data_IF_351235679464
#
_entry.id   IF_351235679464
#
_cell.length_a   1.000
_cell.length_b   1.000
_cell.length_c   1.000
_cell.angle_alpha   90.00
_cell.angle_beta   90.00
_cell.angle_gamma   90.00
#
_symmetry.space_group_name_H-M   'P 1'
#
loop_
_entity.id
_entity.type
_entity.pdbx_description
1 polymer ?
#
# COMPACT_ATOMS: atom_id res chain seq x y z
N UNK A 1 -80.00 -18.52 33.54
CA UNK A 1 -79.79 -17.61 32.25
C UNK A 1 -78.05 -17.77 32.11
N UNK A 2 -77.44 -18.40 31.61
CA UNK A 2 -76.28 -18.69 31.64
C UNK A 2 -75.40 -17.78 30.99
N UNK A 3 -74.62 -16.90 32.09
CA UNK A 3 -73.69 -16.01 31.21
C UNK A 3 -72.42 -16.59 30.73
N UNK A 4 -72.04 -16.37 29.27
CA UNK A 4 -71.61 -16.61 27.98
C UNK A 4 -70.09 -15.92 28.43
N UNK A 5 -69.05 -15.79 29.38
CA UNK A 5 -68.02 -15.34 29.44
C UNK A 5 -67.19 -15.17 28.20
N UNK A 6 -67.22 -14.73 27.06
CA UNK A 6 -66.17 -14.68 26.04
C UNK A 6 -64.86 -14.50 26.31
N UNK A 7 -63.87 -15.49 26.85
CA UNK A 7 -62.79 -15.35 26.76
C UNK A 7 -61.66 -14.24 26.30
N UNK A 8 -61.50 -13.14 26.83
CA UNK A 8 -60.21 -12.69 25.67
C UNK A 8 -59.02 -12.64 25.93
N UNK A 9 -58.27 -12.92 25.35
CA UNK A 9 -56.86 -12.65 25.11
C UNK A 9 -55.77 -11.50 24.94
N UNK A 10 -54.87 -11.37 26.06
CA UNK A 10 -53.99 -10.12 26.21
C UNK A 10 -52.34 -10.53 25.91
N UNK A 11 -52.11 -9.73 25.03
CA UNK A 11 -50.94 -8.94 24.87
C UNK A 11 -50.26 -8.11 25.41
N UNK A 12 -49.28 -8.22 25.86
CA UNK A 12 -48.58 -6.95 26.41
C UNK A 12 -47.49 -6.56 25.91
N UNK A 13 -46.58 -5.41 25.47
CA UNK A 13 -45.55 -5.49 25.09
C UNK A 13 -45.18 -3.88 25.37
N UNK A 14 -44.20 -3.57 26.39
CA UNK A 14 -43.51 -2.41 26.85
C UNK A 14 -44.13 -1.25 26.75
N UNK A 15 -45.71 -0.54 26.90
CA UNK A 15 -46.36 0.61 26.38
C UNK A 15 -47.58 0.64 26.51
N UNK A 16 -48.01 -0.69 25.55
CA UNK A 16 -49.25 -0.90 24.36
C UNK A 16 -49.78 -1.92 24.86
N UNK A 17 -51.18 -1.97 25.26
CA UNK A 17 -52.19 -2.98 25.04
C UNK A 17 -52.74 -3.55 24.23
N UNK A 18 -52.61 -4.40 23.57
CA UNK A 18 -53.57 -4.99 22.12
C UNK A 18 -54.44 -5.79 22.64
N UNK A 19 -55.76 -5.70 22.36
CA UNK A 19 -56.49 -7.07 23.16
C UNK A 19 -57.00 -7.98 21.72
N UNK A 20 -56.85 -9.17 21.86
CA UNK A 20 -57.52 -10.03 20.76
C UNK A 20 -58.58 -10.70 21.02
N UNK A 21 -59.91 -10.85 19.67
CA UNK A 21 -61.25 -11.14 19.97
C UNK A 21 -60.57 -12.80 19.73
N UNK A 22 -60.10 -13.18 19.25
CA UNK A 22 -59.88 -14.81 19.18
C UNK A 22 -58.29 -15.31 19.27
N UNK A 23 -58.24 -16.48 19.81
CA UNK A 23 -57.08 -17.22 19.74
C UNK A 23 -56.21 -17.20 18.55
N UNK A 24 -56.81 -17.48 17.56
CA UNK A 24 -56.04 -17.17 15.72
C UNK A 24 -55.64 -15.60 15.69
N UNK A 25 -56.46 -14.42 16.47
CA UNK A 25 -56.02 -13.14 15.75
C UNK A 25 -54.55 -13.01 16.61
N UNK A 26 -54.25 -13.77 18.42
CA UNK A 26 -53.26 -13.07 18.89
C UNK A 26 -52.19 -14.16 18.47
N UNK A 27 -52.27 -15.43 17.71
CA UNK A 27 -51.48 -16.15 17.09
C UNK A 27 -50.80 -15.58 15.70
N UNK A 28 -51.41 -15.03 14.67
CA UNK A 28 -51.29 -13.97 13.31
C UNK A 28 -50.58 -12.69 14.15
N UNK A 29 -50.84 -12.29 15.07
CA UNK A 29 -50.27 -11.34 15.44
C UNK A 29 -48.81 -11.56 16.28
N UNK A 30 -48.54 -12.10 16.81
CA UNK A 30 -47.33 -13.03 17.59
C UNK A 30 -46.20 -13.31 16.29
N UNK A 31 -46.87 -14.33 15.17
CA UNK A 31 -46.23 -14.95 13.78
C UNK A 31 -45.51 -13.62 13.04
N UNK A 32 -46.82 -12.71 12.50
CA UNK A 32 -46.25 -10.99 12.01
C UNK A 32 -44.94 -10.64 13.58
N UNK A 33 -45.41 -10.43 14.02
CA UNK A 33 -44.17 -9.60 14.93
C UNK A 33 -42.69 -10.24 14.99
N UNK A 34 -43.04 -11.59 15.47
CA UNK A 34 -41.89 -12.42 15.33
C UNK A 34 -41.19 -12.45 13.81
N UNK A 35 -41.59 -12.51 12.94
CA UNK A 35 -41.17 -12.55 11.19
C UNK A 35 -40.36 -11.34 11.19
N UNK A 36 -41.00 -10.16 11.52
CA UNK A 36 -40.57 -8.54 11.50
C UNK A 36 -39.07 -8.37 12.26
N UNK A 37 -38.97 -9.26 13.33
CA UNK A 37 -38.11 -8.96 14.15
C UNK A 37 -36.88 -9.63 13.83
N UNK A 38 -37.14 -11.50 13.39
CA UNK A 38 -36.27 -11.63 12.06
C UNK A 38 -35.63 -11.12 11.14
N UNK A 39 -36.48 -10.64 10.45
CA UNK A 39 -35.76 -9.57 8.56
C UNK A 39 -35.00 -8.39 9.48
N UNK A 40 -35.56 -7.85 10.34
CA UNK A 40 -34.77 -6.45 11.21
C UNK A 40 -33.08 -7.26 11.25
N UNK A 41 -33.32 -8.19 11.73
CA UNK A 41 -32.33 -8.97 12.26
C UNK A 41 -30.86 -9.11 10.81
N UNK A 42 -31.75 -9.91 10.17
CA UNK A 42 -30.86 -10.34 8.93
C UNK A 42 -30.65 -9.22 8.25
N UNK A 43 -31.41 -7.74 7.90
CA UNK A 43 -31.20 -6.35 7.49
C UNK A 43 -29.43 -6.02 8.34
N UNK A 44 -29.56 -6.21 9.39
CA UNK A 44 -28.42 -5.38 10.28
C UNK A 44 -27.33 -6.27 10.02
N UNK A 45 -27.64 -7.38 9.73
CA UNK A 45 -26.20 -8.77 9.84
C UNK A 45 -26.07 -8.43 8.13
N UNK A 46 -26.74 -8.52 7.31
CA UNK A 46 -26.24 -7.52 5.74
C UNK A 46 -25.48 -6.99 5.95
N UNK A 47 -26.03 -5.42 6.43
CA UNK A 47 -25.01 -4.31 6.03
C UNK A 47 -24.15 -4.31 6.91
N UNK A 48 -23.89 -4.96 7.99
CA UNK A 48 -22.89 -5.16 8.77
C UNK A 48 -21.57 -5.85 7.95
N UNK A 49 -21.64 -6.90 7.11
CA UNK A 49 -21.33 -7.51 6.23
C UNK A 49 -20.61 -6.93 5.01
N UNK A 50 -21.98 -5.65 4.44
CA UNK A 50 -21.46 -5.35 3.50
C UNK A 50 -19.74 -4.12 3.79
N UNK A 51 -20.55 -3.42 5.16
CA UNK A 51 -19.45 -2.36 5.71
C UNK A 51 -18.37 -3.34 5.97
N UNK A 52 -17.97 -4.44 6.31
CA UNK A 52 -16.95 -4.88 6.09
C UNK A 52 -16.39 -5.47 5.09
N UNK A 53 -16.85 -5.81 4.45
CA UNK A 53 -16.12 -6.46 2.73
C UNK A 53 -15.51 -4.55 1.81
N UNK A 54 -16.64 -3.86 2.32
CA UNK A 54 -15.95 -2.21 1.45
C UNK A 54 -14.64 -2.15 2.56
N UNK A 55 -14.43 -2.11 3.55
CA UNK A 55 -13.10 -2.00 4.48
C UNK A 55 -12.12 -2.87 4.32
N UNK A 56 -12.88 -4.36 3.88
CA UNK A 56 -11.18 -5.13 3.20
C UNK A 56 -10.66 -4.86 2.08
N UNK A 57 -11.73 -4.15 0.81
CA UNK A 57 -11.67 -3.99 -0.46
C UNK A 57 -10.29 -2.61 -0.20
N UNK A 58 -10.79 -1.32 0.73
CA UNK A 58 -10.59 -0.33 1.02
C UNK A 58 -8.65 -1.11 1.68
N UNK A 59 -8.35 -2.04 2.76
CA UNK A 59 -7.40 -2.38 3.40
C UNK A 59 -6.47 -2.79 2.16
N UNK A 60 -6.87 -3.59 1.08
CA UNK A 60 -6.21 -4.36 0.07
C UNK A 60 -5.37 -3.92 -1.06
N UNK A 61 -6.23 -2.56 -1.11
CA UNK A 61 -6.22 -1.52 -2.56
C UNK A 61 -4.62 -0.52 -2.24
N UNK A 62 -4.35 -0.31 -1.33
CA UNK A 62 -3.05 0.68 -0.20
C UNK A 62 -1.55 -0.35 -0.66
N UNK A 63 -1.72 -1.57 -0.73
CA UNK A 63 -0.39 -2.48 -1.02
C UNK A 63 0.37 -2.82 -2.13
N UNK A 64 -0.25 -1.72 -3.22
CA UNK A 64 0.87 -2.24 -4.61
C UNK A 64 0.95 -0.70 -4.87
N UNK A 65 2.31 -0.42 -3.85
CA UNK A 65 3.34 0.69 -4.41
C UNK A 65 4.20 -0.30 -5.73
N UNK A 66 3.23 0.11 -6.76
CA UNK A 66 4.16 -0.56 -8.16
C UNK A 66 5.54 0.02 -7.98
N UNK A 67 6.59 -0.72 -8.18
CA UNK A 67 7.75 -0.31 -8.36
C UNK A 67 8.47 -0.19 -9.70
N UNK A 68 8.49 1.15 -10.05
CA UNK A 68 8.54 1.62 -11.25
C UNK A 68 10.07 1.13 -11.79
N UNK A 69 10.41 0.36 -13.03
CA UNK A 69 11.58 0.30 -13.87
C UNK A 69 11.00 1.35 -14.63
N UNK A 70 12.43 1.97 -14.75
CA UNK A 70 12.99 3.33 -15.65
C UNK A 70 14.42 2.41 -16.20
N UNK A 71 14.62 2.86 -17.37
CA UNK A 71 15.69 2.70 -18.57
C UNK A 71 16.20 4.50 -18.50
N UNK A 72 17.55 4.58 -18.46
CA UNK A 72 18.19 5.65 -18.67
C UNK A 72 19.72 5.78 -19.02
N UNK A 73 19.24 6.13 -20.41
CA UNK A 73 20.38 6.37 -21.04
C UNK A 73 21.37 7.73 -20.74
N UNK A 74 22.79 7.48 -19.72
CA UNK A 74 23.41 8.31 -19.48
C UNK A 74 24.98 8.42 -19.22
N UNK A 75 25.62 9.64 -19.40
CA UNK A 75 26.99 9.45 -19.59
C UNK A 75 27.82 9.41 -18.04
N UNK A 76 28.77 8.54 -17.65
CA UNK A 76 29.50 8.07 -16.37
C UNK A 76 29.85 9.59 -16.09
N UNK A 77 29.49 10.10 -15.02
CA UNK A 77 30.65 11.22 -14.97
C UNK A 77 31.57 11.01 -14.14
N UNK A 78 31.42 10.70 -13.32
CA UNK A 78 32.09 10.54 -11.71
C UNK A 78 31.81 8.92 -11.17
N UNK A 79 32.67 8.44 -10.78
CA UNK A 79 32.91 6.71 -10.02
C UNK A 79 33.53 7.44 -8.83
N UNK A 80 32.90 7.05 -7.90
CA UNK A 80 33.54 7.72 -6.05
C UNK A 80 33.96 6.38 -5.72
N UNK A 81 34.63 5.62 -4.76
CA UNK A 81 34.71 4.24 -3.96
C UNK A 81 34.63 4.64 -2.36
N UNK A 82 33.92 3.71 -1.85
CA UNK A 82 34.23 3.42 -0.28
C UNK A 82 34.42 2.30 -0.03
N UNK A 83 34.25 1.92 1.53
CA UNK A 83 35.05 0.52 1.36
C UNK A 83 34.43 -0.99 1.18
N UNK A 84 32.60 -0.61 1.46
CA UNK A 84 31.19 -1.85 0.54
C UNK A 84 31.33 -0.81 -0.84
N UNK A 85 31.01 0.06 -1.26
CA UNK A 85 30.40 0.49 -2.29
C UNK A 85 30.77 1.31 -3.18
N UNK A 86 30.81 1.00 -4.55
CA UNK A 86 30.94 1.94 -5.65
C UNK A 86 29.67 3.31 -5.79
N UNK A 87 30.02 4.32 -5.59
CA UNK A 87 28.76 4.99 -5.88
C UNK A 87 29.14 6.15 -7.50
N UNK A 88 28.23 5.66 -8.21
CA UNK A 88 28.33 6.26 -9.62
C UNK A 88 27.45 7.56 -9.86
N UNK A 89 27.64 8.67 -10.06
CA UNK A 89 27.78 9.64 -10.55
C UNK A 89 27.02 9.27 -12.13
N UNK A 90 26.01 9.58 -12.63
CA UNK A 90 25.85 9.33 -14.41
C UNK A 90 25.42 11.06 -14.21
N UNK A 91 25.20 11.55 -15.73
CA UNK A 91 24.80 12.67 -15.83
C UNK A 91 24.39 13.45 -17.46
N UNK A 92 23.91 13.83 -18.45
CA UNK A 92 23.80 14.60 -19.69
C UNK A 92 23.06 15.72 -19.32
N UNK A 93 22.52 16.86 -19.64
CA UNK A 93 22.30 18.02 -19.46
C UNK A 93 21.11 18.19 -19.35
N UNK A 94 20.27 17.05 -19.15
CA UNK A 94 18.69 17.23 -18.35
C UNK A 94 18.60 15.92 -17.97
N UNK A 95 19.27 15.11 -17.37
CA UNK A 95 19.42 13.76 -16.85
C UNK A 95 20.71 13.24 -15.93
N UNK A 96 20.59 14.14 -14.76
CA UNK A 96 21.40 13.83 -13.77
C UNK A 96 20.76 12.84 -12.37
N UNK A 97 21.43 11.68 -11.99
CA UNK A 97 21.41 10.83 -10.70
C UNK A 97 22.53 10.33 -10.35
N UNK A 98 22.24 9.72 -9.19
CA UNK A 98 23.28 8.86 -8.39
C UNK A 98 22.59 7.73 -8.18
N UNK A 99 24.02 6.83 -8.15
CA UNK A 99 23.45 5.76 -7.34
C UNK A 99 24.74 4.81 -7.12
N UNK A 100 23.90 3.66 -6.31
CA UNK A 100 25.26 2.86 -4.89
C UNK A 100 25.26 1.32 -5.83
N UNK A 101 26.30 0.88 -6.02
CA UNK A 101 26.69 -0.60 -6.07
C UNK A 101 27.27 -1.22 -5.59
N UNK A 102 26.88 -2.16 -5.00
CA UNK A 102 27.89 -2.95 -3.91
C UNK A 102 29.33 -3.47 -4.86
N UNK A 103 30.53 -3.36 -3.84
CA UNK A 103 31.62 -3.87 -4.75
C UNK A 103 31.57 -5.93 -4.75
N UNK A 104 30.52 -6.55 -3.84
CA UNK A 104 30.29 -7.48 -3.75
C UNK A 104 29.03 -7.78 -4.78
N UNK A 105 29.63 -9.00 -5.74
CA UNK A 105 28.77 -9.08 -6.63
C UNK A 105 28.36 -10.97 -6.30
N UNK A 106 27.64 -10.98 -5.75
CA UNK A 106 26.93 -12.67 -5.16
C UNK A 106 25.83 -13.37 -6.05
N UNK A 107 25.47 -12.50 -7.18
CA UNK A 107 24.04 -12.63 -7.92
C UNK A 107 24.66 -13.58 -9.19
N UNK A 108 23.88 -14.43 -9.00
CA UNK A 108 23.84 -15.47 -10.22
C UNK A 108 23.49 -14.41 -12.11
N UNK A 109 22.59 -14.06 -12.19
CA UNK A 109 21.74 -13.42 -13.23
C UNK A 109 22.48 -11.98 -13.59
N UNK A 110 22.97 -11.23 -11.90
CA UNK A 110 23.47 -9.83 -13.07
C UNK A 110 25.44 -10.21 -12.77
N UNK A 111 26.09 -9.51 -13.99
CA UNK A 111 27.12 -9.67 -13.94
C UNK A 111 28.25 -7.96 -14.17
N UNK A 112 29.42 -8.31 -13.12
CA UNK A 112 30.36 -7.46 -12.68
C UNK A 112 30.25 -6.48 -14.29
N UNK A 113 29.85 -5.10 -14.30
CA UNK A 113 29.99 -4.26 -15.55
C UNK A 113 31.16 -3.57 -15.39
N UNK A 114 32.12 -3.88 -16.75
CA UNK A 114 33.07 -2.30 -16.94
C UNK A 114 32.44 -0.73 -17.50
N UNK A 115 32.28 -0.21 -16.26
CA UNK A 115 32.24 1.16 -16.87
C UNK A 115 32.93 2.61 -16.65
N UNK A 116 33.32 3.59 -17.48
CA UNK A 116 34.30 4.15 -17.95
C UNK A 116 33.76 5.40 -17.62
N UNK A 117 34.83 6.18 -16.88
CA UNK A 117 34.30 8.10 -16.80
C UNK A 117 34.12 8.59 -18.25
N UNK A 118 33.23 9.23 -18.77
CA UNK A 118 32.81 9.89 -19.81
C UNK A 118 32.81 8.97 -20.89
N UNK A 119 31.83 7.60 -20.69
CA UNK A 119 31.25 6.56 -21.77
C UNK A 119 29.89 6.65 -21.71
N UNK A 120 29.23 6.69 -22.68
CA UNK A 120 27.73 6.27 -22.01
C UNK A 120 27.06 5.22 -22.20
N UNK A 121 25.87 4.66 -21.29
CA UNK A 121 25.94 3.69 -20.82
C UNK A 121 23.92 3.45 -20.78
N UNK A 122 23.42 2.37 -21.16
CA UNK A 122 21.76 2.27 -20.67
C UNK A 122 21.73 1.74 -19.01
N UNK A 123 21.27 2.50 -18.01
CA UNK A 123 21.03 2.33 -16.79
C UNK A 123 19.63 1.55 -16.90
N UNK A 124 19.45 -0.05 -16.41
CA UNK A 124 18.01 -0.01 -15.77
C UNK A 124 17.76 0.44 -14.43
N UNK A 125 16.97 0.87 -13.87
CA UNK A 125 17.19 1.60 -12.52
C UNK A 125 15.47 1.12 -12.16
N UNK A 126 15.48 0.52 -10.94
CA UNK A 126 14.52 0.48 -9.67
C UNK A 126 14.35 1.86 -9.32
N UNK A 127 13.07 2.46 -9.73
CA UNK A 127 13.06 4.55 -8.99
C UNK A 127 11.94 3.73 -8.34
N UNK A 128 12.25 3.94 -6.96
CA UNK A 128 10.82 4.09 -6.21
C UNK A 128 11.10 5.91 -6.42
N UNK A 129 9.59 6.90 -6.90
CA UNK A 129 8.87 8.01 -6.71
C UNK A 129 9.11 7.99 -5.07
N UNK A 130 10.09 8.73 -4.70
CA UNK A 130 9.63 9.51 -3.44
C UNK A 130 8.67 10.05 -3.77
N UNK A 131 7.61 9.71 -3.65
CA UNK A 131 6.55 11.00 -3.72
C UNK A 131 6.02 11.61 -2.78
N UNK A 132 6.45 13.12 -2.84
CA UNK A 132 6.53 14.38 -1.62
C UNK A 132 5.41 14.35 -1.12
N UNK A 133 4.11 13.60 -2.07
CA UNK A 133 2.91 13.94 -1.34
C UNK A 133 2.41 12.53 -0.84
N UNK A 134 3.27 11.44 -0.56
CA UNK A 134 2.69 10.39 0.06
C UNK A 134 3.30 9.88 1.52
N UNK A 135 4.14 10.68 1.82
CA UNK A 135 4.66 10.76 3.02
C UNK A 135 3.64 12.01 3.77
N UNK A 136 3.52 11.42 5.31
CA UNK A 136 3.20 12.18 6.09
C UNK A 136 3.69 13.02 6.70
N UNK A 137 4.95 13.39 6.05
CA UNK A 137 5.79 14.07 6.33
C UNK A 137 6.12 15.09 6.01
N UNK A 138 6.69 16.17 6.57
CA UNK A 138 6.38 17.63 5.67
C UNK A 138 7.52 17.79 4.42
N UNK A 139 7.26 18.44 3.25
CA UNK A 139 8.24 18.39 1.85
C UNK A 139 9.66 19.26 2.28
N UNK A 140 9.72 19.75 3.65
CA UNK A 140 10.98 20.84 4.43
C UNK A 140 11.39 19.29 4.61
N UNK A 141 11.68 18.12 5.15
CA UNK A 141 12.55 16.85 5.78
C UNK A 141 13.40 16.99 4.60
N UNK A 142 14.75 16.77 5.14
CA UNK A 142 15.78 16.73 4.23
C UNK A 142 16.08 14.74 4.53
N UNK A 143 16.44 14.43 3.57
CA UNK A 143 16.67 13.35 3.20
C UNK A 143 17.83 12.93 2.65
N UNK A 144 18.33 11.74 3.09
CA UNK A 144 20.03 11.23 3.04
C UNK A 144 20.02 10.12 2.87
N UNK A 145 20.63 9.81 1.79
CA UNK A 145 21.52 7.98 1.62
C UNK A 145 22.96 8.00 1.90
N UNK A 146 23.35 7.10 2.72
CA UNK A 146 24.40 6.83 3.02
C UNK A 146 25.13 5.76 2.49
N UNK A 147 26.69 5.76 2.47
CA UNK A 147 27.13 4.49 2.23
C UNK A 147 28.49 4.21 2.89
N UNK A 148 28.43 3.06 3.58
CA UNK A 148 29.41 3.19 4.72
C UNK A 148 29.55 4.64 5.16
N UNK A 149 28.35 5.07 6.37
CA UNK A 149 28.50 6.70 7.00
C UNK A 149 28.43 7.65 6.11
N UNK A 150 28.83 7.46 4.87
CA UNK A 150 28.76 8.91 4.12
C UNK A 150 28.21 9.12 3.64
N UNK A 151 27.52 10.62 3.50
CA UNK A 151 25.92 11.10 3.10
C UNK A 151 26.76 10.81 1.14
N UNK A 152 25.83 10.20 0.57
CA UNK A 152 26.43 10.14 -0.82
C UNK A 152 25.01 10.73 -1.48
N UNK A 153 23.77 11.11 -1.08
CA UNK A 153 22.84 11.94 -2.05
C UNK A 153 22.08 12.20 -0.82
N UNK A 154 21.24 13.30 -1.06
CA UNK A 154 19.99 14.34 -0.56
C UNK A 154 19.26 14.74 -1.45
N UNK A 155 18.05 15.46 -0.94
CA UNK A 155 16.87 15.82 -1.61
C UNK A 155 17.37 17.13 -2.07
N UNK A 156 18.09 17.64 -1.80
CA UNK A 156 18.59 18.90 -2.49
C UNK A 156 19.93 19.13 -3.82
N UNK A 157 20.49 17.78 -3.70
CA UNK A 157 21.44 17.48 -4.73
C UNK A 157 21.08 18.14 -5.74
N UNK A 158 19.77 18.26 -6.68
CA UNK A 158 19.52 18.56 -7.96
C UNK A 158 20.02 17.28 -8.45
N UNK A 159 19.85 16.13 -8.40
CA UNK A 159 20.30 15.13 -8.56
C UNK A 159 19.11 13.96 -8.57
N UNK A 160 18.52 12.85 -9.37
CA UNK A 160 18.11 12.06 -9.18
C UNK A 160 18.63 10.91 -8.16
N UNK A 161 17.80 10.31 -7.68
CA UNK A 161 18.92 9.34 -6.74
C UNK A 161 17.95 7.21 -7.40
N UNK A 162 18.60 6.58 -7.74
CA UNK A 162 18.46 5.46 -7.89
C UNK A 162 18.97 4.48 -7.28
N UNK A 163 18.05 3.75 -6.39
CA UNK A 163 18.05 2.77 -5.71
C UNK A 163 18.78 1.60 -5.71
N UNK A 164 18.34 0.70 -7.10
CA UNK A 164 18.99 -0.21 -7.47
C UNK A 164 18.91 -0.36 -8.84
N UNK A 165 19.97 -0.65 -9.16
CA UNK A 165 20.42 -0.83 -10.80
C UNK A 165 20.28 -2.14 -11.22
N UNK A 166 19.50 -2.47 -11.95
CA UNK A 166 18.71 -4.05 -12.28
C UNK A 166 19.51 -5.11 -13.82
N UNK A 167 20.44 -3.94 -14.51
CA UNK A 167 21.14 -4.94 -15.52
C UNK A 167 22.82 -4.70 -14.56
N UNK A 168 23.07 -4.60 -13.81
CA UNK A 168 24.64 -4.50 -12.83
C UNK A 168 24.63 -5.08 -11.41
N UNK A 169 25.32 -5.70 -11.02
CA UNK A 169 25.81 -6.18 -9.40
C UNK A 169 26.97 -5.80 -8.91
N UNK A 170 27.47 -4.66 -9.96
CA UNK A 170 29.10 -4.57 -9.30
C UNK A 170 29.90 -3.57 -10.83
N UNK A 171 31.19 -3.19 -10.13
CA UNK A 171 31.87 -2.73 -11.09
C UNK A 171 33.05 -3.20 -11.18
N UNK A 172 33.73 -4.52 -12.09
CA UNK A 172 34.75 -4.89 -12.91
C UNK A 172 36.16 -3.53 -13.00
N UNK A 173 37.04 -3.74 -12.04
CA UNK A 173 38.14 -2.43 -12.43
C UNK A 173 39.34 -3.85 -12.77
N UNK A 174 40.04 -3.08 -13.47
CA UNK A 174 41.62 -4.35 -13.65
C UNK A 174 42.25 -3.40 -12.90
N UNK A 175 42.49 -3.97 -11.88
CA UNK A 175 43.93 -3.62 -11.72
C UNK A 175 45.23 -3.03 -12.19
N UNK A 176 45.51 -2.73 -12.42
CA UNK A 176 46.76 -2.12 -13.55
C UNK A 176 47.73 -2.61 -13.15
#
# INVERSE_FOLDING_TARGET
>A
MINNSKSRYFASKVGDFATFRSKNDYFKYCTSTSNLRLIKKYMKIQTFFNIAILYLITITSQTKAQETIVEVKSKVVKIDSTKSFYIIDIGLKKDKGIFIISKTCNNYFLKQMKIKKNVEYIFKFRSRRHNPNTTFLPNKDLIFEYADQKIVWNNKMKKSFYEECLNMCGLFIENQ
#
